data_IF_819905851516
#
_entry.id   IF_819905851516
#
_cell.length_a   1.000
_cell.length_b   1.000
_cell.length_c   1.000
_cell.angle_alpha   90.00
_cell.angle_beta   90.00
_cell.angle_gamma   90.00
#
_symmetry.space_group_name_H-M   'P 1'
#
loop_
_entity.id
_entity.type
_entity.pdbx_description
1 polymer ?
#
# COMPACT_ATOMS: atom_id res chain seq x y z
N UNK A 1 -37.97 -16.90 39.80
CA UNK A 1 -37.84 -16.31 38.39
C UNK A 1 -36.86 -14.95 38.04
N UNK A 2 -37.28 -13.90 38.65
CA UNK A 2 -35.95 -13.08 38.31
C UNK A 2 -34.56 -12.58 38.64
N UNK A 3 -34.41 -14.14 39.56
CA UNK A 3 -33.10 -14.74 39.76
C UNK A 3 -32.08 -15.32 38.57
N UNK A 4 -33.28 -16.47 38.56
CA UNK A 4 -32.09 -16.81 37.03
C UNK A 4 -32.36 -16.36 35.85
N UNK A 5 -33.14 -14.94 35.49
CA UNK A 5 -32.94 -14.10 34.60
C UNK A 5 -31.92 -13.33 34.62
N UNK A 6 -31.38 -12.63 35.64
CA UNK A 6 -30.32 -12.38 35.88
C UNK A 6 -28.81 -13.37 36.16
N UNK A 7 -29.02 -14.64 36.25
CA UNK A 7 -28.18 -15.31 35.97
C UNK A 7 -27.85 -15.19 34.38
N UNK A 8 -28.73 -16.10 33.80
CA UNK A 8 -29.11 -16.04 32.17
C UNK A 8 -28.60 -14.78 31.29
N UNK A 9 -28.49 -13.63 32.04
CA UNK A 9 -28.23 -12.06 31.58
C UNK A 9 -26.78 -12.06 32.10
N UNK A 10 -26.26 -12.23 32.78
CA UNK A 10 -24.90 -12.47 33.34
C UNK A 10 -24.03 -13.00 32.57
N UNK A 11 -25.07 -14.39 32.26
CA UNK A 11 -23.86 -15.30 31.35
C UNK A 11 -23.97 -14.77 30.14
N UNK A 12 -25.19 -14.89 29.39
CA UNK A 12 -24.90 -13.68 28.07
C UNK A 12 -24.04 -12.86 27.80
N UNK A 13 -23.77 -12.04 28.80
CA UNK A 13 -22.58 -10.77 28.65
C UNK A 13 -21.20 -11.41 28.83
N UNK A 14 -21.34 -12.39 29.49
CA UNK A 14 -19.95 -13.27 29.43
C UNK A 14 -19.53 -13.63 27.81
N UNK A 15 -20.45 -13.74 26.85
CA UNK A 15 -19.97 -14.68 26.32
C UNK A 15 -20.00 -13.03 24.83
N UNK A 16 -20.09 -12.55 25.01
CA UNK A 16 -20.00 -11.24 23.84
C UNK A 16 -18.43 -10.98 24.20
N UNK A 17 -17.54 -11.49 25.29
CA UNK A 17 -15.93 -11.28 25.24
C UNK A 17 -15.96 -11.85 23.57
N UNK A 18 -15.82 -10.87 22.78
CA UNK A 18 -15.40 -11.33 21.58
C UNK A 18 -13.80 -11.74 21.33
N UNK A 19 -13.56 -12.94 20.63
CA UNK A 19 -12.19 -13.36 20.51
C UNK A 19 -11.72 -11.98 19.64
N UNK A 20 -11.28 -10.99 19.83
CA UNK A 20 -10.40 -9.79 19.53
C UNK A 20 -8.85 -9.97 19.49
N UNK A 21 -8.35 -9.26 17.70
CA UNK A 21 -6.84 -9.68 18.13
C UNK A 21 -6.21 -9.11 19.59
N UNK A 22 -5.55 -9.98 19.85
CA UNK A 22 -4.13 -9.26 21.30
C UNK A 22 -3.56 -7.83 20.98
N UNK A 23 -3.77 -7.19 22.22
CA UNK A 23 -3.69 -5.91 21.35
C UNK A 23 -1.61 -5.95 21.27
N UNK A 24 -1.41 -5.03 19.96
CA UNK A 24 -0.46 -5.02 19.60
C UNK A 24 -0.29 -6.52 18.41
N UNK A 25 -1.24 -6.71 17.88
CA UNK A 25 -1.17 -7.75 16.83
C UNK A 25 -2.27 -7.85 15.52
N UNK A 26 -2.16 -8.01 14.59
CA UNK A 26 -2.71 -7.40 12.84
C UNK A 26 -3.10 -9.43 13.36
N UNK A 27 -4.36 -9.54 12.45
CA UNK A 27 -4.95 -10.88 12.13
C UNK A 27 -5.57 -10.76 10.45
N UNK A 28 -5.69 -11.58 9.86
CA UNK A 28 -5.61 -11.14 8.58
C UNK A 28 -6.09 -12.89 8.36
N UNK A 29 -7.79 -13.32 8.27
CA UNK A 29 -8.67 -14.18 7.61
C UNK A 29 -9.57 -14.52 6.51
N UNK A 30 -8.78 -15.15 5.84
CA UNK A 30 -9.34 -15.46 4.26
C UNK A 30 -10.15 -16.50 3.91
N UNK A 31 -10.55 -16.35 2.70
CA UNK A 31 -11.62 -17.80 1.85
C UNK A 31 -11.78 -17.08 0.79
N UNK A 32 -11.02 -18.18 -0.11
CA UNK A 32 -11.32 -18.40 -1.64
C UNK A 32 -12.03 -19.38 -2.44
N UNK A 33 -12.45 -19.06 -3.29
CA UNK A 33 -13.12 -19.71 -4.16
C UNK A 33 -12.20 -20.59 -5.25
N UNK A 34 -12.07 -21.64 -5.75
CA UNK A 34 -11.91 -22.22 -6.75
C UNK A 34 -9.89 -22.04 -6.44
N UNK A 35 -9.53 -22.74 -5.04
CA UNK A 35 -8.52 -22.51 -4.61
C UNK A 35 -8.49 -24.05 -3.14
N UNK A 36 -8.51 -24.94 -3.27
CA UNK A 36 -8.33 -25.64 -2.04
C UNK A 36 -7.22 -25.82 -1.49
N UNK A 37 -5.63 -25.73 -1.78
CA UNK A 37 -4.56 -25.75 -0.99
C UNK A 37 -3.75 -24.59 -1.62
N UNK A 38 -2.50 -24.07 -1.32
CA UNK A 38 -1.85 -23.21 -1.54
C UNK A 38 -1.59 -22.20 -1.03
N UNK A 39 -0.04 -21.55 -1.31
CA UNK A 39 1.09 -20.63 -0.30
C UNK A 39 0.75 -19.23 -1.45
N UNK A 40 0.54 -18.24 -0.21
CA UNK A 40 1.09 -16.44 -0.96
C UNK A 40 1.94 -16.80 -0.09
N UNK A 41 2.94 -15.55 -0.31
CA UNK A 41 3.80 -14.98 0.02
C UNK A 41 3.37 -13.21 0.47
N UNK A 42 4.02 -12.98 2.00
CA UNK A 42 3.08 -11.74 2.48
C UNK A 42 4.74 -10.97 2.83
N UNK A 43 5.05 -9.42 2.53
CA UNK A 43 6.17 -8.47 3.09
C UNK A 43 5.83 -7.49 3.15
N UNK A 44 6.77 -6.85 4.03
CA UNK A 44 5.82 -5.26 4.22
C UNK A 44 6.64 -4.14 2.76
N UNK A 45 6.07 -3.14 2.78
CA UNK A 45 6.64 -1.94 2.12
C UNK A 45 7.18 -0.70 2.80
N UNK A 46 6.81 -0.75 4.57
CA UNK A 46 6.93 0.43 5.07
C UNK A 46 7.74 -0.47 6.38
N UNK A 47 8.12 -1.34 6.53
CA UNK A 47 9.11 -1.71 7.48
C UNK A 47 8.16 -2.16 8.70
N UNK A 48 7.00 -2.62 8.52
CA UNK A 48 5.85 -3.34 9.45
C UNK A 48 6.55 -4.38 9.80
N UNK A 49 7.11 -5.30 8.87
CA UNK A 49 8.19 -6.52 9.50
C UNK A 49 9.12 -6.74 8.27
N UNK A 50 9.80 -7.89 8.82
CA UNK A 50 11.01 -8.07 8.23
C UNK A 50 11.10 -9.16 7.15
N UNK A 51 11.81 -8.85 6.02
CA UNK A 51 11.77 -10.12 5.34
C UNK A 51 10.50 -10.63 4.50
N UNK A 52 10.42 -11.71 4.03
CA UNK A 52 8.84 -12.53 4.22
C UNK A 52 8.37 -13.73 4.26
N UNK A 53 7.50 -13.41 4.50
CA UNK A 53 6.79 -14.76 5.06
C UNK A 53 5.75 -15.36 4.41
N UNK A 54 4.81 -16.71 4.81
CA UNK A 54 4.00 -17.51 3.78
C UNK A 54 2.60 -17.99 4.44
N UNK A 55 2.11 -17.50 3.95
CA UNK A 55 0.32 -18.12 4.35
C UNK A 55 0.17 -19.22 3.76
N UNK A 56 -0.21 -20.18 4.19
CA UNK A 56 -1.08 -21.43 4.20
C UNK A 56 -1.79 -22.03 3.45
N UNK A 57 -2.41 -22.17 2.56
CA UNK A 57 -3.87 -22.04 2.37
C UNK A 57 -4.36 -23.45 2.30
N UNK A 58 -5.63 -24.17 3.24
CA UNK A 58 -5.58 -25.42 3.62
C UNK A 58 -7.31 -24.93 3.45
N UNK A 59 -8.17 -26.06 2.61
CA UNK A 59 -9.73 -25.82 2.33
C UNK A 59 -10.46 -24.57 1.57
N UNK A 60 -9.79 -24.08 1.08
CA UNK A 60 -9.79 -22.46 0.61
C UNK A 60 -9.89 -21.48 1.86
N UNK A 61 -8.99 -21.92 2.83
CA UNK A 61 -9.68 -20.92 4.18
C UNK A 61 -7.85 -20.92 4.47
N UNK A 62 -7.51 -19.85 5.37
CA UNK A 62 -6.27 -19.29 5.68
C UNK A 62 -6.40 -18.22 7.14
N UNK A 63 -5.59 -18.30 7.92
CA UNK A 63 -5.43 -17.50 9.10
C UNK A 63 -4.12 -17.09 9.29
N UNK A 64 -3.52 -15.73 8.85
CA UNK A 64 -2.45 -15.21 9.01
C UNK A 64 -2.49 -14.24 10.58
N UNK A 65 -1.39 -14.64 11.32
CA UNK A 65 -1.14 -12.94 12.16
C UNK A 65 0.25 -13.30 12.78
N UNK A 66 0.34 -11.33 12.88
CA UNK A 66 1.87 -10.96 13.21
C UNK A 66 1.70 -10.20 14.34
N UNK A 67 2.66 -9.82 15.09
CA UNK A 67 3.07 -8.82 15.43
C UNK A 67 2.75 -7.24 15.12
N UNK A 68 2.11 -6.13 15.16
CA UNK A 68 1.63 -5.33 14.91
C UNK A 68 1.22 -4.28 15.69
N UNK A 69 2.39 -3.43 16.07
CA UNK A 69 2.90 -2.42 16.79
C UNK A 69 2.03 -0.46 16.03
N UNK A 70 2.55 -0.92 15.18
CA UNK A 70 2.59 0.27 14.29
C UNK A 70 1.58 -0.22 13.20
N UNK A 71 0.61 0.92 12.35
CA UNK A 71 0.04 0.11 11.44
C UNK A 71 0.84 0.34 10.28
N UNK A 72 1.15 -1.04 9.01
CA UNK A 72 1.61 -0.73 7.97
C UNK A 72 1.03 -1.23 6.81
N UNK A 73 1.52 -1.76 5.68
CA UNK A 73 1.07 -2.22 4.33
C UNK A 73 1.62 -3.14 4.57
N UNK A 74 1.07 -4.51 4.20
CA UNK A 74 1.29 -5.90 3.63
C UNK A 74 0.79 -6.19 2.48
N UNK A 75 1.56 -6.47 1.28
CA UNK A 75 1.04 -7.25 0.09
C UNK A 75 1.91 -8.68 -0.08
N UNK A 76 0.45 -9.07 -0.48
CA UNK A 76 0.59 -10.75 -0.63
C UNK A 76 0.42 -10.47 -2.02
N UNK A 77 1.33 -11.51 -2.12
CA UNK A 77 1.67 -12.13 -3.36
C UNK A 77 1.30 -13.85 -3.95
N UNK A 78 0.56 -13.45 -4.88
CA UNK A 78 -0.46 -14.62 -5.66
C UNK A 78 0.45 -15.69 -6.13
N UNK A 79 0.38 -17.01 -5.99
CA UNK A 79 0.98 -17.75 -7.17
C UNK A 79 0.93 -17.34 -8.64
N UNK A 80 0.15 -16.12 -9.15
CA UNK A 80 0.49 -15.78 -10.59
C UNK A 80 0.93 -14.64 -10.63
N UNK A 81 2.16 -14.10 -8.99
CA UNK A 81 2.73 -12.86 -9.06
C UNK A 81 1.88 -11.74 -9.22
N UNK A 82 1.09 -11.81 -9.07
CA UNK A 82 0.06 -10.62 -8.92
C UNK A 82 -0.15 -10.38 -7.14
N UNK A 83 0.07 -8.93 -6.77
CA UNK A 83 0.29 -8.30 -5.43
C UNK A 83 -1.07 -7.64 -5.39
N UNK A 84 -1.81 -7.45 -3.86
CA UNK A 84 -2.38 -6.80 -3.35
C UNK A 84 -2.30 -6.30 -2.26
N UNK A 85 -2.26 -5.16 -1.90
CA UNK A 85 -2.47 -4.35 -0.59
C UNK A 85 -3.26 -5.22 0.71
N UNK A 86 -2.70 -4.80 1.66
CA UNK A 86 -3.48 -5.27 2.88
C UNK A 86 -2.77 -4.38 4.09
N UNK A 87 -4.01 -3.42 4.62
CA UNK A 87 -3.70 -2.57 5.42
C UNK A 87 -3.93 -2.80 6.98
N UNK A 88 -2.92 -3.00 7.30
CA UNK A 88 -2.38 -3.78 9.10
C UNK A 88 -2.48 -2.58 9.81
N UNK A 89 -3.62 -3.04 10.78
CA UNK A 89 -4.27 -1.90 11.75
C UNK A 89 -3.66 -2.69 13.30
N UNK A 90 -3.10 -1.87 14.27
CA UNK A 90 -2.55 -2.68 15.49
C UNK A 90 -4.28 -2.95 16.31
N UNK A 91 -4.01 -4.10 16.60
CA UNK A 91 -5.36 -4.95 17.35
C UNK A 91 -6.58 -5.05 16.50
N UNK A 92 -6.16 -5.10 15.32
CA UNK A 92 -7.78 -5.28 14.50
C UNK A 92 -7.15 -6.09 13.57
N UNK A 93 -8.58 -7.17 13.03
CA UNK A 93 -8.31 -8.20 12.14
C UNK A 93 -9.41 -7.86 10.95
N UNK A 94 -9.41 -8.67 9.88
CA UNK A 94 -9.75 -8.08 8.50
C UNK A 94 -10.25 -9.65 7.78
N UNK A 95 -11.39 -9.64 7.44
CA UNK A 95 -11.70 -10.85 6.42
C UNK A 95 -11.26 -10.37 4.71
N UNK A 96 -10.52 -11.48 3.92
CA UNK A 96 -10.12 -11.44 2.54
C UNK A 96 -11.44 -12.24 2.36
N UNK A 97 -11.72 -12.03 1.24
CA UNK A 97 -12.62 -13.23 0.08
C UNK A 97 -12.23 -13.17 -1.16
N UNK A 98 -11.76 -13.91 -1.68
CA UNK A 98 -11.65 -13.51 -3.07
C UNK A 98 -12.36 -14.99 -4.31
N UNK A 99 -12.09 -15.22 -5.09
CA UNK A 99 -11.76 -16.31 -6.13
C UNK A 99 -10.06 -16.26 -6.87
N UNK A 100 -9.58 -16.98 -6.62
CA UNK A 100 -8.68 -17.32 -6.81
C UNK A 100 -8.54 -17.11 -8.84
N UNK A 101 -9.28 -17.28 -9.15
CA UNK A 101 -9.64 -16.72 -10.92
C UNK A 101 -9.89 -15.56 -11.29
N UNK A 102 -10.03 -14.84 -10.11
CA UNK A 102 -10.41 -13.25 -10.21
C UNK A 102 -10.11 -12.70 -9.16
N UNK A 103 -8.51 -12.94 -8.58
CA UNK A 103 -8.33 -12.13 -7.70
C UNK A 103 -8.04 -10.61 -7.55
N UNK A 104 -8.48 -10.29 -8.86
CA UNK A 104 -8.64 -8.48 -8.45
C UNK A 104 -10.02 -8.18 -7.99
N UNK A 105 -10.80 -9.12 -8.16
CA UNK A 105 -12.06 -8.89 -7.45
C UNK A 105 -12.34 -8.56 -5.98
N UNK A 106 -11.29 -9.49 -5.41
CA UNK A 106 -11.03 -10.06 -3.76
C UNK A 106 -11.66 -8.69 -3.08
N UNK A 107 -12.54 -8.60 -2.05
CA UNK A 107 -13.18 -8.03 -1.13
C UNK A 107 -12.07 -7.84 0.43
N UNK A 108 -12.04 -7.21 0.45
CA UNK A 108 -11.33 -6.94 2.17
C UNK A 108 -12.05 -5.99 3.25
N UNK A 109 -12.66 -6.72 4.13
CA UNK A 109 -13.25 -6.38 5.49
C UNK A 109 -12.97 -5.93 6.52
N UNK A 110 -12.89 -5.06 7.16
CA UNK A 110 -12.80 -5.20 8.86
C UNK A 110 -12.31 -4.10 9.81
N UNK A 111 -11.29 -3.40 8.22
CA UNK A 111 -11.17 -1.90 8.51
C UNK A 111 -11.58 -0.82 7.12
N UNK A 112 -11.61 0.38 7.91
CA UNK A 112 -11.89 1.14 7.09
C UNK A 112 -11.23 1.63 5.54
N UNK A 113 -9.48 1.13 5.85
CA UNK A 113 -9.02 1.83 4.90
C UNK A 113 -8.75 0.36 4.06
N UNK A 114 -8.96 -0.49 4.25
CA UNK A 114 -9.39 -2.03 3.56
C UNK A 114 -10.31 -2.20 2.76
N UNK A 115 -11.66 -1.46 3.31
CA UNK A 115 -12.82 -0.91 2.39
C UNK A 115 -12.90 -0.32 1.85
N UNK A 116 -11.97 1.06 1.90
CA UNK A 116 -11.55 1.71 0.77
C UNK A 116 -10.96 1.38 -0.15
N UNK A 117 -9.56 0.49 -0.09
CA UNK A 117 -9.25 0.03 -0.91
C UNK A 117 -10.00 -0.86 -2.08
N UNK A 118 -10.63 -2.02 -1.85
CA UNK A 118 -11.87 -2.42 -1.72
C UNK A 118 -12.95 -1.84 -3.03
N UNK A 119 -13.39 -0.87 -2.71
CA UNK A 119 -14.08 0.17 -3.81
C UNK A 119 -13.63 0.96 -4.75
N UNK A 120 -11.87 1.22 -3.77
CA UNK A 120 -10.81 1.29 -5.62
C UNK A 120 -11.15 0.61 -6.57
N UNK A 121 -10.60 -0.60 -5.76
CA UNK A 121 -10.40 -2.26 -6.95
C UNK A 121 -11.76 -1.92 -7.74
N UNK A 122 -12.70 -2.16 -6.98
CA UNK A 122 -14.11 -2.72 -7.58
C UNK A 122 -14.60 -1.36 -8.91
N UNK A 123 -13.75 0.24 -8.17
CA UNK A 123 -14.20 1.35 -9.26
C UNK A 123 -13.40 1.45 -10.82
N UNK A 124 -12.40 -0.01 -10.87
CA UNK A 124 -11.35 0.11 -12.04
C UNK A 124 -11.17 -1.00 -12.83
N UNK A 125 -12.15 -1.85 -12.00
CA UNK A 125 -12.58 -3.04 -12.93
C UNK A 125 -12.84 -2.62 -14.36
N UNK A 126 -12.38 -3.31 -15.03
CA UNK A 126 -12.40 -3.38 -16.95
C UNK A 126 -11.70 -2.08 -17.49
N UNK A 127 -11.31 -0.92 -16.71
CA UNK A 127 -10.69 0.04 -17.15
C UNK A 127 -9.09 0.05 -17.60
N UNK A 128 -9.14 0.50 -18.75
CA UNK A 128 -8.11 0.52 -19.22
C UNK A 128 -6.42 1.59 -18.33
N UNK A 129 -5.36 1.00 -18.21
CA UNK A 129 -4.23 1.68 -17.46
C UNK A 129 -4.65 2.93 -17.54
N UNK A 130 -4.83 3.87 -18.64
CA UNK A 130 -4.79 5.38 -18.50
C UNK A 130 -5.98 5.66 -17.74
N UNK A 131 -7.34 4.92 -17.46
CA UNK A 131 -8.37 5.65 -16.73
C UNK A 131 -8.12 4.43 -15.75
N UNK A 132 -7.37 3.79 -15.13
CA UNK A 132 -7.23 3.56 -13.89
C UNK A 132 -6.43 4.74 -13.37
N UNK A 133 -4.99 4.87 -13.76
CA UNK A 133 -4.44 6.02 -13.26
C UNK A 133 -5.09 7.32 -12.60
N UNK A 134 -6.59 7.59 -14.03
CA UNK A 134 -7.23 9.17 -13.81
C UNK A 134 -8.08 8.81 -12.66
N UNK A 135 -8.66 7.44 -12.20
CA UNK A 135 -9.23 7.40 -11.54
C UNK A 135 -9.07 7.06 -10.24
N UNK A 136 -7.40 6.98 -9.96
CA UNK A 136 -6.82 7.00 -8.92
C UNK A 136 -6.56 8.16 -8.54
N UNK A 137 -6.01 9.29 -9.26
CA UNK A 137 -6.52 10.89 -9.01
C UNK A 137 -7.41 11.06 -8.32
N UNK A 138 -8.67 11.06 -9.17
CA UNK A 138 -9.70 11.45 -8.28
C UNK A 138 -10.14 10.80 -7.01
N UNK A 139 -9.78 9.57 -6.92
CA UNK A 139 -9.92 8.73 -5.77
C UNK A 139 -8.72 9.31 -4.42
N UNK A 140 -7.71 9.84 -5.15
CA UNK A 140 -6.44 10.25 -3.79
C UNK A 140 -6.81 11.52 -3.23
N UNK A 141 -7.97 12.51 -4.42
CA UNK A 141 -8.14 13.47 -3.88
C UNK A 141 -9.44 13.63 -3.08
N UNK A 142 -10.47 12.92 -3.71
CA UNK A 142 -11.50 12.70 -2.17
C UNK A 142 -11.30 12.03 -1.58
N UNK A 143 -9.83 11.22 -1.13
CA UNK A 143 -9.67 10.25 0.05
C UNK A 143 -7.90 10.52 0.95
N UNK A 144 -7.56 12.11 0.64
CA UNK A 144 -6.50 12.71 1.09
C UNK A 144 -6.07 12.31 2.23
N UNK A 145 -6.45 12.25 3.38
CA UNK A 145 -6.77 11.54 4.74
C UNK A 145 -6.46 10.08 5.18
N UNK A 146 -6.57 9.35 3.81
CA UNK A 146 -5.67 7.63 3.90
C UNK A 146 -4.68 7.53 3.68
N UNK A 147 -4.27 6.24 4.04
CA UNK A 147 -2.92 5.59 4.22
C UNK A 147 -3.09 4.84 2.30
N UNK A 148 -4.25 5.04 1.91
CA UNK A 148 -4.45 3.78 0.71
C UNK A 148 -4.17 4.82 0.21
N UNK A 149 -4.27 6.38 -0.17
CA UNK A 149 -3.62 7.36 -1.26
C UNK A 149 -2.24 7.69 -1.26
N UNK A 150 -1.60 7.04 -0.43
CA UNK A 150 -0.35 7.43 -0.21
C UNK A 150 0.44 5.88 -0.98
N UNK A 151 -0.48 4.97 -1.31
CA UNK A 151 -0.18 3.67 -1.60
C UNK A 151 -0.26 3.95 -3.53
N UNK A 152 -1.66 4.42 -3.33
CA UNK A 152 -1.99 4.57 -4.98
C UNK A 152 -1.11 5.71 -5.63
N UNK A 153 -0.47 6.62 -5.20
CA UNK A 153 0.36 7.83 -5.52
C UNK A 153 2.05 6.85 -5.64
N UNK A 154 2.18 6.04 -5.11
CA UNK A 154 3.34 4.92 -5.21
C UNK A 154 2.75 4.25 -6.61
N UNK A 155 1.51 3.48 -6.80
CA UNK A 155 1.22 2.43 -7.42
C UNK A 155 1.85 3.10 -8.95
N UNK A 156 0.70 4.45 -9.18
CA UNK A 156 0.02 4.86 -10.18
C UNK A 156 0.75 5.70 -10.52
N UNK A 157 1.25 6.32 -9.71
CA UNK A 157 2.54 7.95 -10.76
C UNK A 157 3.87 7.76 -10.24
N UNK A 158 4.42 6.98 -9.78
CA UNK A 158 5.93 6.60 -9.04
C UNK A 158 6.90 5.42 -9.67
N UNK A 159 6.20 4.41 -9.55
CA UNK A 159 6.44 3.00 -9.35
C UNK A 159 5.36 2.35 -10.57
N UNK A 160 6.22 3.39 -12.28
CA UNK A 160 5.42 2.58 -13.56
C UNK A 160 6.61 2.80 -14.54
N UNK A 161 6.66 2.23 -15.51
CA UNK A 161 7.29 2.53 -16.94
C UNK A 161 7.47 4.06 -16.80
N UNK A 162 6.66 4.83 -17.07
CA UNK A 162 6.78 5.81 -16.84
C UNK A 162 6.11 7.13 -16.19
N UNK A 163 7.05 7.00 -14.98
CA UNK A 163 6.62 7.94 -13.75
C UNK A 163 6.31 9.33 -13.90
N UNK A 164 5.42 9.61 -13.40
CA UNK A 164 4.36 11.33 -13.15
C UNK A 164 5.15 11.88 -12.05
N UNK A 165 6.41 12.22 -11.82
CA UNK A 165 6.43 12.80 -10.26
C UNK A 165 6.52 14.50 -10.11
N UNK A 166 6.30 14.99 -11.25
CA UNK A 166 4.83 16.31 -11.29
C UNK A 166 3.62 16.30 -10.29
N UNK A 167 2.74 14.73 -11.28
CA UNK A 167 1.75 14.72 -10.62
C UNK A 167 2.06 14.22 -9.12
N UNK A 168 2.83 13.13 -8.74
CA UNK A 168 3.32 12.63 -7.94
C UNK A 168 3.60 13.89 -6.75
N UNK A 169 4.53 14.56 -7.30
CA UNK A 169 4.64 15.69 -5.80
C UNK A 169 3.19 16.54 -5.67
N UNK A 170 2.00 17.04 -6.48
CA UNK A 170 1.19 17.51 -6.10
C UNK A 170 -0.07 16.99 -5.57
N UNK A 171 -0.05 15.68 -5.72
CA UNK A 171 -0.78 15.04 -5.16
C UNK A 171 0.07 14.63 -3.46
N UNK A 172 1.20 14.29 -3.32
CA UNK A 172 1.83 14.46 -1.76
C UNK A 172 2.13 15.99 -1.01
N UNK A 173 1.82 17.01 -1.79
CA UNK A 173 1.88 18.11 -1.39
C UNK A 173 0.12 18.16 -0.74
N UNK A 174 -0.87 17.76 -1.37
CA UNK A 174 -2.26 17.72 -0.57
C UNK A 174 -2.25 16.60 0.31
N UNK A 175 -1.81 15.65 0.31
CA UNK A 175 -1.46 14.56 1.29
C UNK A 175 -0.68 14.83 2.70
N UNK A 176 0.47 15.32 2.56
CA UNK A 176 0.96 16.35 3.68
C UNK A 176 0.31 17.34 4.39
N UNK A 177 -0.69 18.15 4.18
CA UNK A 177 -1.90 18.91 4.52
C UNK A 177 -2.51 18.29 4.87
N UNK A 178 -3.31 17.00 4.48
CA UNK A 178 -4.18 16.50 5.08
C UNK A 178 -3.58 15.48 5.93
N UNK A 179 -2.23 14.89 6.14
CA UNK A 179 -1.96 14.20 6.93
C UNK A 179 -0.50 14.56 8.17
N UNK A 180 -0.72 15.78 8.54
CA UNK A 180 0.58 16.59 8.65
C UNK A 180 1.15 15.31 9.65
N UNK A 181 1.05 14.23 10.47
CA UNK A 181 1.79 13.57 10.95
C UNK A 181 2.51 12.41 10.45
N UNK A 182 1.80 12.32 8.72
CA UNK A 182 2.59 10.73 8.46
C UNK A 182 3.62 11.24 7.89
N UNK A 183 4.71 10.45 8.46
CA UNK A 183 6.11 10.63 7.93
C UNK A 183 6.86 9.98 6.88
N UNK A 184 5.88 9.33 6.41
CA UNK A 184 6.01 8.83 5.22
C UNK A 184 5.25 9.21 4.06
N UNK A 185 5.00 9.94 3.87
CA UNK A 185 4.30 11.51 3.31
C UNK A 185 5.67 12.12 2.90
N UNK A 186 5.64 12.53 4.14
CA UNK A 186 6.99 13.67 3.83
C UNK A 186 8.41 13.39 3.43
N UNK A 187 8.85 12.24 3.56
CA UNK A 187 10.04 11.53 3.31
C UNK A 187 9.72 10.88 1.46
N UNK A 188 8.50 10.30 1.07
CA UNK A 188 8.63 10.63 -0.21
C UNK A 188 8.18 11.66 -0.97
N UNK A 189 7.70 12.71 -0.29
CA UNK A 189 8.04 13.90 -0.85
C UNK A 189 9.26 14.72 -1.35
N UNK A 190 10.07 14.62 -0.43
CA UNK A 190 11.48 14.89 -0.20
C UNK A 190 12.44 14.22 -1.68
N UNK A 191 12.25 13.05 -1.05
CA UNK A 191 12.54 11.42 -2.35
C UNK A 191 12.32 12.12 -4.05
N UNK A 192 11.35 12.53 -4.05
CA UNK A 192 10.85 13.18 -5.57
C UNK A 192 10.86 14.34 -6.04
N UNK A 193 11.28 15.16 -4.56
CA UNK A 193 11.27 16.55 -5.02
C UNK A 193 12.40 17.26 -6.33
N UNK A 194 13.39 16.24 -6.68
CA UNK A 194 14.70 16.65 -7.86
C UNK A 194 14.18 16.48 -8.31
N UNK A 195 13.15 15.06 -8.48
CA UNK A 195 12.95 13.94 -9.71
C UNK A 195 11.53 15.14 -10.31
N UNK A 196 10.57 15.51 -9.78
CA UNK A 196 9.70 16.44 -10.64
C UNK A 196 9.48 17.27 -11.64
N UNK A 197 11.33 17.44 -11.99
CA UNK A 197 11.43 18.39 -12.73
C UNK A 197 12.62 18.50 -13.82
N UNK A 198 12.92 16.90 -13.58
CA UNK A 198 14.09 16.13 -14.50
C UNK A 198 12.73 14.47 -15.39
N UNK A 199 11.70 15.45 -15.83
CA UNK A 199 10.65 14.39 -16.64
C UNK A 199 11.46 14.38 -18.29
N UNK A 200 11.65 13.76 -18.98
CA UNK A 200 11.74 13.73 -20.39
C UNK A 200 11.29 14.53 -20.76
N UNK A 201 12.33 15.04 -21.42
CA UNK A 201 12.39 16.56 -22.55
C UNK A 201 12.34 17.98 -21.49
N UNK A 202 12.49 17.53 -20.37
CA UNK A 202 12.92 18.61 -19.30
C UNK A 202 14.58 19.33 -19.58
N UNK A 203 14.72 20.38 -19.17
CA UNK A 203 16.29 20.44 -19.16
C UNK A 203 17.10 19.99 -18.06
N UNK A 204 18.38 19.22 -18.17
CA UNK A 204 18.66 19.01 -16.87
C UNK A 204 19.27 20.19 -15.73
N UNK A 205 18.73 19.48 -14.21
CA UNK A 205 19.30 20.02 -13.46
C UNK A 205 20.55 20.58 -13.57
N UNK A 206 20.91 21.56 -12.93
CA UNK A 206 22.16 21.60 -12.52
C UNK A 206 22.61 21.35 -11.33
N UNK A 207 23.88 20.51 -11.56
CA UNK A 207 24.55 20.04 -10.00
C UNK A 207 25.78 20.54 -10.06
N UNK A 208 26.44 20.63 -9.10
CA UNK A 208 28.22 20.19 -8.81
C UNK A 208 28.75 19.49 -8.00
N UNK A 209 29.83 18.65 -8.42
CA UNK A 209 30.30 17.58 -7.88
C UNK A 209 32.05 17.52 -8.32
N UNK A 210 32.49 16.67 -7.51
CA UNK A 210 34.16 16.58 -7.53
C UNK A 210 34.62 15.83 -8.45
N UNK A 211 35.38 16.14 -9.36
CA UNK A 211 36.37 14.79 -10.26
C UNK A 211 36.90 14.11 -9.41
N UNK A 212 37.69 12.92 -10.34
CA UNK A 212 38.80 12.36 -9.23
C UNK A 212 39.75 12.94 -9.02
N UNK A 213 40.22 13.53 -9.75
CA UNK A 213 41.22 15.02 -9.32
C UNK A 213 41.07 15.80 -7.80
N UNK A 214 39.71 15.61 -7.35
CA UNK A 214 38.98 16.70 -6.54
C UNK A 214 39.06 18.33 -7.08
N UNK A 215 38.68 18.27 -8.27
CA UNK A 215 38.48 19.75 -8.98
C UNK A 215 36.84 19.50 -8.58
N UNK A 216 36.52 20.97 -8.56
CA UNK A 216 34.98 21.20 -8.76
C UNK A 216 34.78 21.36 -9.91
N UNK A 217 33.57 20.39 -10.79
CA UNK A 217 32.86 20.49 -11.75
C UNK A 217 31.10 21.19 -11.99
N UNK A 218 30.52 21.69 -12.90
CA UNK A 218 29.49 22.25 -13.06
C UNK A 218 28.93 21.30 -13.95
N UNK A 219 27.31 20.78 -13.81
CA UNK A 219 27.13 20.46 -15.39
C UNK A 219 26.80 20.79 -16.40
N UNK A 220 27.02 22.10 -16.05
CA UNK A 220 26.71 23.70 -17.22
C UNK A 220 28.15 23.35 -17.98
N UNK A 221 29.52 22.79 -17.95
CA UNK A 221 30.79 22.67 -18.41
C UNK A 221 30.51 21.55 -19.03
N UNK A 222 29.56 20.51 -18.63
CA UNK A 222 29.89 19.12 -19.20
C UNK A 222 28.51 19.32 -20.41
N UNK A 223 27.88 20.26 -20.84
CA UNK A 223 27.32 20.07 -21.68
C UNK A 223 27.50 20.81 -23.05
N UNK A 224 28.74 21.15 -23.05
CA UNK A 224 29.63 21.53 -24.59
C UNK A 224 30.24 20.17 -24.73
N UNK A 225 30.29 19.11 -24.42
CA UNK A 225 31.04 17.92 -24.95
C UNK A 225 30.05 16.70 -25.39
N UNK A 226 30.40 16.34 -26.69
CA UNK A 226 29.55 15.40 -27.39
C UNK A 226 29.23 13.73 -26.23
N UNK A 227 28.00 13.69 -25.75
CA UNK A 227 28.07 12.61 -24.93
C UNK A 227 27.82 11.28 -26.06
N UNK A 228 28.61 10.66 -26.26
CA UNK A 228 28.82 9.47 -26.78
C UNK A 228 28.28 8.64 -25.84
N UNK A 229 27.21 7.59 -25.63
CA UNK A 229 27.19 6.50 -24.56
C UNK A 229 27.35 5.16 -25.15
N UNK A 230 28.50 4.89 -24.54
CA UNK A 230 29.00 3.16 -25.39
C UNK A 230 28.15 2.53 -24.86
N UNK A 231 27.62 1.80 -25.12
CA UNK A 231 26.18 0.55 -24.73
C UNK A 231 27.19 -0.69 -25.14
#
# INVERSE_FOLDING_TARGET
>A
MKKFAYIIFLISSILLTSCGVSSGHFKLEGKFLNMNQGEFYVYSTDGGMEGVDTIKVVGGRFTYEMPCHDDCTLMIVFPNFSEQPIFAESGESVELKGDASHLKEMEVKGTKNNELMTKFRKSILGNTPPQEKKQAELFIEDNAKSVVSLFLIKKYFIATPQPDYKKAFSLLTLLEKEQPKNIQVGKLKQQISAMKDAGIGTKLPTFTSYDTKGKLISSTELTSSDRKSVV
#
